data_IF_519249941965
#
_entry.id   IF_519249941965
#
_cell.length_a   1.000
_cell.length_b   1.000
_cell.length_c   1.000
_cell.angle_alpha   90.00
_cell.angle_beta   90.00
_cell.angle_gamma   90.00
#
_symmetry.space_group_name_H-M   'P 1'
#
loop_
_entity.id
_entity.type
_entity.pdbx_description
1 polymer ?
#
# COMPACT_ATOMS: atom_id res chain seq x y z
N UNK A 1 4.43 -2.32 -11.38
CA UNK A 1 6.20 -1.98 -11.27
C UNK A 1 6.98 -3.54 -12.59
N UNK A 2 7.57 -4.23 -12.06
CA UNK A 2 8.29 -5.29 -12.61
C UNK A 2 7.96 -5.21 -14.11
N UNK A 3 6.67 -5.54 -14.26
CA UNK A 3 5.80 -6.16 -15.55
C UNK A 3 5.18 -4.54 -16.37
N UNK A 4 5.67 -3.78 -16.09
CA UNK A 4 5.80 -2.39 -16.34
C UNK A 4 4.08 -1.70 -16.39
N UNK A 5 3.14 -2.41 -15.63
CA UNK A 5 2.17 -1.87 -15.66
C UNK A 5 1.38 -0.95 -15.19
N UNK A 6 2.72 -0.17 -14.43
CA UNK A 6 2.10 0.74 -13.14
C UNK A 6 3.87 1.18 -13.11
N UNK A 7 4.33 2.25 -12.52
CA UNK A 7 5.25 3.03 -12.00
C UNK A 7 4.90 3.74 -10.76
N UNK A 8 6.29 4.39 -10.28
CA UNK A 8 5.53 4.70 -8.85
C UNK A 8 5.27 6.61 -9.14
N UNK A 9 6.46 7.26 -10.27
CA UNK A 9 6.03 8.73 -10.15
C UNK A 9 5.11 8.80 -11.20
N UNK A 10 4.18 8.07 -11.68
CA UNK A 10 2.96 8.06 -12.38
C UNK A 10 1.98 8.74 -11.27
N UNK A 11 0.66 9.30 -11.80
CA UNK A 11 -0.64 9.75 -11.36
C UNK A 11 -1.10 8.15 -11.26
N UNK A 12 -1.79 8.45 -9.98
CA UNK A 12 -2.50 6.75 -9.52
C UNK A 12 -3.61 6.85 -10.50
N UNK A 13 -3.82 5.69 -11.27
CA UNK A 13 -4.58 5.49 -12.62
C UNK A 13 -6.19 5.14 -11.73
N UNK A 14 -6.64 5.85 -11.14
CA UNK A 14 -7.99 5.78 -10.39
C UNK A 14 -8.79 5.86 -11.74
N UNK A 15 -10.14 5.88 -11.50
CA UNK A 15 -10.92 5.77 -12.33
C UNK A 15 -11.38 7.52 -11.90
N UNK A 16 -11.98 7.04 -10.57
CA UNK A 16 -12.70 8.21 -9.79
C UNK A 16 -12.06 9.89 -10.05
N UNK A 17 -10.14 9.76 -10.22
CA UNK A 17 -9.16 10.52 -10.31
C UNK A 17 -9.07 10.92 -11.31
N UNK A 18 -9.55 10.94 -12.60
CA UNK A 18 -9.07 10.56 -14.45
C UNK A 18 -9.37 12.30 -14.66
N UNK A 19 -9.83 13.20 -13.85
CA UNK A 19 -10.18 14.35 -14.67
C UNK A 19 -9.21 15.56 -14.00
N UNK A 20 -8.33 16.24 -14.52
CA UNK A 20 -7.53 17.05 -14.19
C UNK A 20 -8.13 17.58 -13.66
N UNK A 21 -9.30 18.53 -12.96
CA UNK A 21 -10.14 18.89 -12.01
C UNK A 21 -9.68 18.36 -10.37
N UNK A 22 -10.20 17.07 -10.40
CA UNK A 22 -9.84 16.16 -9.42
C UNK A 22 -8.89 17.05 -8.62
N UNK A 23 -9.07 17.56 -6.79
CA UNK A 23 -7.97 17.37 -6.74
C UNK A 23 -6.44 16.25 -6.25
N UNK A 24 -7.44 14.82 -6.26
CA UNK A 24 -6.27 13.93 -5.91
C UNK A 24 -5.80 13.97 -7.50
N UNK A 25 -5.88 14.15 -8.99
CA UNK A 25 -5.47 13.54 -10.14
C UNK A 25 -3.91 13.63 -9.89
N UNK A 26 -3.13 14.49 -9.64
CA UNK A 26 -2.01 14.40 -9.36
C UNK A 26 -0.96 13.36 -8.35
N UNK A 27 -2.27 12.86 -7.30
CA UNK A 27 -1.40 11.88 -6.47
C UNK A 27 -0.68 10.87 -7.26
N UNK A 28 0.31 10.31 -6.96
CA UNK A 28 1.04 9.54 -7.68
C UNK A 28 1.18 8.06 -7.03
N UNK A 29 1.35 7.06 -7.26
CA UNK A 29 1.63 5.90 -7.07
C UNK A 29 2.57 5.38 -5.49
N UNK A 30 3.49 6.27 -5.90
CA UNK A 30 4.26 6.41 -5.28
C UNK A 30 3.91 7.14 -3.70
N UNK A 31 3.25 8.06 -3.59
CA UNK A 31 2.86 8.89 -2.60
C UNK A 31 1.89 7.98 -1.50
N UNK A 32 0.89 7.45 -2.53
CA UNK A 32 -0.15 6.24 -2.05
C UNK A 32 0.65 5.02 -1.18
N UNK A 33 1.52 5.11 -2.03
CA UNK A 33 2.66 3.81 -0.78
C UNK A 33 3.76 4.23 0.35
N UNK A 34 3.91 5.75 -0.05
CA UNK A 34 4.59 6.07 1.25
C UNK A 34 3.78 6.34 2.36
N UNK A 35 2.42 6.65 2.13
CA UNK A 35 1.25 7.22 3.09
C UNK A 35 2.06 8.63 3.23
N UNK A 36 2.03 10.05 1.88
CA UNK A 36 2.10 11.00 1.35
C UNK A 36 1.01 11.61 0.72
N UNK A 37 0.61 11.15 0.31
CA UNK A 37 -1.18 11.35 -0.48
C UNK A 37 -1.57 12.67 -0.60
N UNK A 38 -2.15 13.44 0.88
CA UNK A 38 -2.40 13.78 1.35
C UNK A 38 -3.78 13.45 2.23
N UNK A 39 -4.52 12.29 2.01
CA UNK A 39 -5.58 12.28 2.65
C UNK A 39 -5.83 11.94 4.04
N UNK A 40 -6.27 11.95 4.53
CA UNK A 40 -6.54 11.77 6.27
C UNK A 40 -5.95 11.11 6.40
N UNK A 41 -5.21 10.62 7.81
CA UNK A 41 -4.28 9.87 8.38
C UNK A 41 -4.65 10.04 9.98
N UNK A 42 -5.56 10.51 10.33
CA UNK A 42 -6.33 10.34 11.80
C UNK A 42 -7.08 8.68 11.49
N UNK A 43 -6.05 7.82 12.51
CA UNK A 43 -6.81 6.73 12.83
C UNK A 43 -7.14 6.57 14.37
N UNK A 44 -6.78 7.73 15.24
CA UNK A 44 -6.88 7.74 16.49
C UNK A 44 -8.36 8.12 17.41
N UNK A 45 -9.01 9.17 16.05
CA UNK A 45 -10.25 9.72 16.42
C UNK A 45 -11.49 8.26 16.99
N UNK A 46 -11.39 7.25 17.35
CA UNK A 46 -12.10 6.17 17.78
C UNK A 46 -12.95 5.65 16.58
N UNK A 47 -14.22 4.78 16.79
CA UNK A 47 -14.85 4.15 16.48
C UNK A 47 -15.25 4.92 15.10
N UNK A 48 -15.06 6.70 14.97
CA UNK A 48 -15.67 7.19 13.80
C UNK A 48 -14.43 7.89 12.63
N UNK A 49 -13.34 7.04 13.04
CA UNK A 49 -12.18 7.43 12.19
C UNK A 49 -12.91 6.83 10.88
N UNK A 50 -12.13 7.70 9.33
CA UNK A 50 -12.54 7.43 7.99
C UNK A 50 -11.91 5.91 7.97
N UNK A 51 -10.81 5.15 8.87
CA UNK A 51 -10.82 3.99 8.11
C UNK A 51 -11.32 3.15 9.27
N UNK A 52 -11.91 3.22 10.37
CA UNK A 52 -12.71 2.07 10.42
C UNK A 52 -14.04 2.45 10.07
N UNK A 53 -14.41 3.52 9.82
CA UNK A 53 -15.32 3.73 8.59
C UNK A 53 -15.45 2.90 7.70
N UNK A 54 -14.74 2.79 7.03
CA UNK A 54 -14.49 1.97 5.59
C UNK A 54 -14.79 0.66 6.02
N UNK A 55 -13.70 -0.02 6.79
CA UNK A 55 -13.72 -1.26 7.02
C UNK A 55 -14.74 -1.85 8.14
N UNK A 56 -15.83 -1.01 8.52
CA UNK A 56 -16.97 -1.79 8.88
C UNK A 56 -17.91 -1.45 8.21
N UNK A 57 -18.13 -0.02 7.51
CA UNK A 57 -19.30 0.57 7.12
C UNK A 57 -19.59 0.74 5.95
N UNK A 58 -18.49 -0.06 4.79
CA UNK A 58 -18.69 0.25 3.14
C UNK A 58 -18.30 -1.10 2.81
N UNK A 59 -18.86 -1.42 1.99
CA UNK A 59 -18.73 -2.70 0.90
C UNK A 59 -17.40 -2.09 -0.33
N UNK A 60 -17.37 -1.05 -0.58
CA UNK A 60 -16.03 -1.08 -1.10
C UNK A 60 -15.03 0.01 -0.54
N UNK A 61 -14.01 -0.82 0.40
CA UNK A 61 -12.88 0.56 0.76
C UNK A 61 -12.37 1.23 0.19
N UNK A 62 -12.41 0.61 -1.11
CA UNK A 62 -11.05 1.66 -2.12
C UNK A 62 -11.97 2.70 -2.89
N UNK A 63 -13.08 2.71 -3.27
CA UNK A 63 -14.21 3.72 -3.32
C UNK A 63 -14.32 4.61 -2.32
N UNK A 64 -14.71 4.25 -1.28
CA UNK A 64 -14.71 4.92 -0.28
C UNK A 64 -13.78 5.73 0.03
N UNK A 65 -12.15 5.00 0.15
CA UNK A 65 -11.08 5.95 0.15
C UNK A 65 -10.80 6.96 -0.95
N UNK A 66 -10.71 6.59 -2.26
CA UNK A 66 -11.22 7.42 -3.08
C UNK A 66 -12.07 8.68 -3.35
N UNK A 67 -13.03 8.47 -2.16
CA UNK A 67 -13.78 9.97 -2.07
C UNK A 67 -13.65 10.69 -1.05
N UNK A 68 -12.75 10.76 -0.55
CA UNK A 68 -12.61 11.27 0.69
C UNK A 68 -11.75 12.21 0.81
N UNK A 69 -12.00 13.89 0.79
CA UNK A 69 -11.59 15.13 0.29
C UNK A 69 -9.96 14.95 1.14
N UNK A 70 -8.85 15.44 0.55
CA UNK A 70 -7.74 15.47 0.71
C UNK A 70 -7.31 16.60 2.23
N UNK A 71 -6.78 16.15 3.11
CA UNK A 71 -6.70 17.31 4.39
C UNK A 71 -5.48 17.23 4.26
N UNK A 72 -4.26 17.64 3.39
CA UNK A 72 -3.35 17.80 2.88
C UNK A 72 -2.86 17.85 1.30
N UNK A 73 -2.19 19.34 1.20
CA UNK A 73 -1.43 18.89 0.10
C UNK A 73 -0.84 17.76 -0.57
N UNK A 74 -0.76 16.97 -1.48
CA UNK A 74 -0.09 15.66 -1.48
C UNK A 74 1.63 15.82 -1.61
N UNK A 75 2.50 14.74 -0.86
CA UNK A 75 3.71 14.96 -0.77
C UNK A 75 4.00 15.64 0.68
N UNK A 76 3.25 16.62 0.84
CA UNK A 76 3.75 17.88 2.34
C UNK A 76 3.05 17.23 3.61
N UNK A 77 2.63 16.50 3.63
CA UNK A 77 2.43 15.67 4.89
C UNK A 77 2.49 14.14 5.53
N UNK A 78 3.01 13.77 6.67
CA UNK A 78 2.87 12.37 6.34
C UNK A 78 2.80 11.99 7.72
N UNK A 79 1.57 10.45 7.78
CA UNK A 79 0.76 9.99 8.77
C UNK A 79 0.23 8.56 8.27
N UNK A 80 0.27 7.84 9.06
CA UNK A 80 0.10 6.74 8.95
C UNK A 80 -1.70 6.45 8.27
N UNK A 81 -1.83 5.81 7.62
CA UNK A 81 -3.07 5.83 6.91
C UNK A 81 -3.43 4.47 6.13
N UNK A 82 -4.26 3.31 6.53
CA UNK A 82 -5.21 2.32 5.68
C UNK A 82 -6.05 3.07 5.24
N UNK A 83 -6.79 3.92 5.20
CA UNK A 83 -7.55 4.49 4.60
C UNK A 83 -6.84 4.73 2.73
N UNK A 84 -5.88 5.45 3.15
CA UNK A 84 -4.61 5.65 1.55
C UNK A 84 -4.11 4.39 1.04
N UNK A 85 -3.91 3.63 1.74
CA UNK A 85 -3.38 2.19 1.53
C UNK A 85 -4.26 1.29 1.06
N UNK A 86 -5.82 1.62 1.35
CA UNK A 86 -6.15 0.81 0.37
C UNK A 86 -6.65 0.79 -0.86
N UNK A 87 -5.89 2.11 -1.73
CA UNK A 87 -5.90 2.37 -3.46
C UNK A 87 -4.90 1.71 -3.32
N UNK A 88 -3.72 1.57 -2.94
CA UNK A 88 -2.41 0.59 -3.70
C UNK A 88 -3.29 -0.93 -3.64
N UNK A 89 -4.06 -1.20 -3.05
CA UNK A 89 -4.97 -2.51 -3.30
C UNK A 89 -5.65 -2.36 -4.32
N UNK A 90 -6.69 -1.45 -4.93
CA UNK A 90 -7.38 -1.44 -5.99
C UNK A 90 -6.53 -1.12 -6.95
N UNK A 91 -5.61 -0.32 -7.24
CA UNK A 91 -4.60 -0.27 -8.23
C UNK A 91 -3.58 -1.55 -9.03
N UNK A 92 -3.69 -2.57 -7.49
CA UNK A 92 -3.05 -4.17 -8.17
C UNK A 92 -4.35 -5.08 -8.88
N UNK A 93 -5.59 -4.61 -8.02
CA UNK A 93 -6.95 -5.22 -8.42
C UNK A 93 -7.24 -4.53 -10.16
N UNK A 94 -7.36 -3.21 -10.50
CA UNK A 94 -7.39 -3.07 -11.63
C UNK A 94 -6.38 -3.34 -12.78
N UNK A 95 -5.17 -3.25 -12.28
CA UNK A 95 -4.02 -3.73 -13.18
C UNK A 95 -3.71 -5.13 -13.55
N UNK A 96 -5.31 -5.83 -12.83
CA UNK A 96 -4.71 -8.01 -12.46
C UNK A 96 -6.08 -8.28 -13.24
N UNK A 97 -7.16 -7.12 -13.80
CA UNK A 97 -8.50 -7.47 -13.92
C UNK A 97 -9.74 -6.95 -13.92
N UNK A 98 -9.61 -6.64 -12.77
CA UNK A 98 -10.61 -5.75 -12.12
C UNK A 98 -11.45 -6.54 -10.90
N UNK A 99 -10.98 -7.64 -10.82
CA UNK A 99 -11.67 -8.90 -10.20
C UNK A 99 -11.05 -9.10 -8.97
N UNK A 100 -11.51 -9.57 -7.77
CA UNK A 100 -11.14 -10.17 -6.48
C UNK A 100 -9.79 -11.85 -6.84
N UNK A 101 -10.52 -12.59 -7.96
CA UNK A 101 -10.02 -13.67 -8.31
C UNK A 101 -8.93 -13.52 -8.96
N UNK A 102 -8.84 -12.35 -10.17
CA UNK A 102 -7.30 -12.24 -10.95
C UNK A 102 -7.01 -11.32 -9.58
N UNK A 103 -6.80 -10.76 -9.23
CA UNK A 103 -5.78 -10.09 -7.98
C UNK A 103 -5.50 -11.32 -7.05
N UNK A 104 -6.16 -12.04 -7.10
CA UNK A 104 -5.58 -13.33 -5.76
C UNK A 104 -4.76 -14.22 -6.92
N UNK A 105 -5.25 -14.65 -8.06
CA UNK A 105 -4.26 -15.62 -9.18
C UNK A 105 -2.83 -14.78 -8.97
N UNK A 106 -3.05 -13.41 -9.16
CA UNK A 106 -1.86 -12.42 -9.12
C UNK A 106 -0.56 -12.46 -8.47
N UNK A 107 -1.54 -12.52 -6.47
CA UNK A 107 -0.43 -12.60 -6.09
C UNK A 107 -0.06 -14.29 -5.84
N UNK A 108 -0.69 -15.12 -6.10
CA UNK A 108 -0.47 -16.67 -6.05
C UNK A 108 0.38 -16.70 -6.70
N UNK A 109 0.60 -16.28 -8.07
CA UNK A 109 1.36 -16.80 -9.16
C UNK A 109 2.67 -15.57 -9.18
N UNK A 110 2.87 -14.85 -8.84
CA UNK A 110 3.66 -13.33 -8.67
C UNK A 110 4.78 -13.45 -7.29
N UNK A 111 3.80 -14.18 -6.11
CA UNK A 111 4.49 -13.53 -4.76
C UNK A 111 4.47 -14.93 -4.39
N UNK A 112 3.18 -15.60 -3.84
CA UNK A 112 3.08 -16.54 -2.73
C UNK A 112 3.56 -17.52 -3.86
N UNK A 113 3.51 -18.38 -5.14
CA UNK A 113 4.00 -19.61 -5.64
C UNK A 113 5.61 -19.70 -5.57
N UNK A 114 6.29 -18.18 -5.99
CA UNK A 114 7.85 -18.51 -6.34
C UNK A 114 8.27 -18.20 -5.12
N UNK A 115 7.64 -17.92 -3.86
CA UNK A 115 8.40 -18.26 -3.02
C UNK A 115 8.00 -19.36 -1.81
N UNK A 116 6.86 -19.41 -2.30
CA UNK A 116 6.36 -21.22 -1.59
C UNK A 116 5.91 -20.80 -0.10
N UNK A 117 5.32 -19.79 -0.40
CA UNK A 117 4.09 -19.60 0.99
C UNK A 117 2.94 -20.08 0.46
N UNK A 118 2.70 -21.05 1.16
CA UNK A 118 1.56 -21.93 0.78
C UNK A 118 0.72 -21.89 1.83
N UNK A 119 0.80 -21.11 2.91
CA UNK A 119 -0.36 -20.45 3.66
C UNK A 119 -0.57 -19.27 3.71
N UNK A 120 -0.87 -18.55 3.32
CA UNK A 120 -0.99 -17.36 2.81
C UNK A 120 -2.71 -16.70 1.92
N UNK A 121 -2.69 -15.58 2.65
CA UNK A 121 -4.01 -15.01 1.84
C UNK A 121 -4.11 -13.87 2.26
N UNK A 122 -4.50 -13.29 1.10
CA UNK A 122 -5.10 -11.62 1.47
C UNK A 122 -6.81 -11.33 1.31
N UNK A 123 -7.36 -11.28 2.46
CA UNK A 123 -9.05 -11.14 2.36
C UNK A 123 -9.23 -9.80 1.47
N UNK A 124 -10.48 -10.01 1.34
CA UNK A 124 -11.33 -8.92 0.25
C UNK A 124 -12.50 -8.25 0.97
N UNK A 125 -13.07 -7.19 1.10
CA UNK A 125 -14.14 -6.67 1.10
C UNK A 125 -15.25 -7.26 0.37
N UNK A 126 -16.15 -6.43 0.35
CA UNK A 126 -17.28 -7.26 -0.04
C UNK A 126 -17.82 -6.90 -1.91
N UNK A 127 -16.46 -6.16 -2.30
CA UNK A 127 -16.09 -5.36 -3.82
C UNK A 127 -15.44 -6.40 -4.51
N UNK A 128 -15.16 -7.16 -3.38
CA UNK A 128 -13.41 -7.75 -4.04
C UNK A 128 -12.45 -7.05 -4.07
N UNK A 129 -11.85 -5.76 -3.38
CA UNK A 129 -10.65 -5.59 -3.26
C UNK A 129 -10.45 -5.81 -2.31
N UNK A 130 -8.88 -5.92 -2.73
CA UNK A 130 -8.15 -6.68 -1.48
C UNK A 130 -7.82 -5.88 -0.84
N UNK A 131 -7.84 -6.75 0.55
CA UNK A 131 -7.85 -5.99 1.98
C UNK A 131 -6.25 -5.74 2.17
N UNK A 132 -5.60 -5.19 1.85
CA UNK A 132 -3.86 -4.92 1.61
C UNK A 132 -3.34 -4.66 2.80
N UNK A 133 -4.12 -3.63 3.19
CA UNK A 133 -3.92 -2.81 4.55
C UNK A 133 -3.70 -3.14 6.04
N UNK A 134 -4.63 -4.50 6.24
CA UNK A 134 -4.41 -4.99 7.64
C UNK A 134 -5.13 -6.52 7.39
N UNK A 135 -5.56 -7.42 6.30
CA UNK A 135 -6.05 -8.57 6.33
C UNK A 135 -5.42 -9.45 5.27
N UNK A 136 -4.05 -9.21 5.69
CA UNK A 136 -3.35 -10.37 5.33
C UNK A 136 -3.02 -11.40 6.37
N UNK A 137 -3.23 -12.99 5.85
CA UNK A 137 -2.97 -13.82 7.03
C UNK A 137 -1.82 -14.65 6.15
N UNK A 138 -0.67 -15.09 7.04
CA UNK A 138 -0.24 -15.96 6.58
C UNK A 138 1.17 -16.59 8.02
N UNK A 139 1.19 -17.78 7.85
CA UNK A 139 2.35 -18.55 8.44
C UNK A 139 3.73 -17.87 9.13
N UNK A 140 3.95 -17.91 10.36
CA UNK A 140 5.16 -17.04 10.43
C UNK A 140 6.16 -17.26 9.39
N UNK A 141 6.82 -18.42 9.00
CA UNK A 141 7.84 -19.27 8.07
C UNK A 141 7.18 -18.65 6.63
N UNK A 142 6.01 -18.21 5.99
CA UNK A 142 5.87 -17.58 4.96
C UNK A 142 6.25 -16.01 5.00
N UNK A 143 5.92 -15.24 6.41
CA UNK A 143 6.33 -14.15 6.62
C UNK A 143 7.82 -13.62 6.57
N UNK A 144 8.67 -14.90 7.09
CA UNK A 144 10.35 -15.38 7.23
C UNK A 144 10.45 -15.01 5.87
N UNK A 145 9.64 -15.72 4.59
CA UNK A 145 10.49 -15.85 3.20
C UNK A 145 9.87 -14.58 2.43
N UNK A 146 8.90 -13.77 2.78
CA UNK A 146 8.70 -12.59 2.32
C UNK A 146 10.06 -11.28 2.66
N UNK A 147 10.23 -11.68 4.41
CA UNK A 147 11.61 -10.81 4.74
C UNK A 147 12.75 -11.13 3.65
N UNK A 148 13.21 -12.49 3.87
CA UNK A 148 13.94 -12.81 2.87
C UNK A 148 14.23 -12.08 1.66
N UNK A 149 13.11 -12.24 1.15
CA UNK A 149 12.91 -11.49 -0.69
C UNK A 149 13.38 -10.48 -0.78
N UNK A 150 13.18 -9.39 0.40
CA UNK A 150 13.83 -7.64 0.56
C UNK A 150 15.22 -7.84 1.06
N UNK A 151 15.77 -9.60 1.92
CA UNK A 151 17.01 -9.12 2.08
C UNK A 151 17.76 -9.26 0.81
N UNK A 152 17.10 -10.47 -0.25
CA UNK A 152 18.23 -10.22 -1.51
C UNK A 152 17.59 -9.63 -2.41
N UNK A 153 17.28 -8.47 -2.31
CA UNK A 153 16.61 -7.48 -3.30
C UNK A 153 15.53 -7.95 -4.47
N UNK A 154 14.77 -8.56 -3.99
CA UNK A 154 13.48 -8.66 -4.57
C UNK A 154 13.97 -9.94 -5.38
N UNK A 155 14.57 -10.95 -5.11
CA UNK A 155 15.29 -11.71 -5.60
C UNK A 155 14.77 -13.27 -4.87
N UNK A 156 13.98 -14.06 -5.62
CA UNK A 156 13.79 -15.65 -4.75
C UNK A 156 13.85 -16.69 -5.77
N UNK A 157 15.15 -17.70 -5.25
CA UNK A 157 14.90 -19.08 -6.02
C UNK A 157 15.83 -18.62 -7.36
N UNK A 158 16.25 -17.73 -7.72
CA UNK A 158 17.11 -17.32 -9.12
C UNK A 158 16.09 -16.40 -9.54
N UNK A 159 14.83 -16.70 -9.26
CA UNK A 159 13.69 -15.31 -10.25
C UNK A 159 13.50 -14.37 -9.28
N UNK A 160 13.61 -12.91 -10.03
CA UNK A 160 13.63 -11.83 -10.20
C UNK A 160 11.59 -11.40 -9.71
N UNK A 161 10.95 -11.30 -8.65
CA UNK A 161 10.26 -11.50 -7.87
C UNK A 161 9.40 -9.53 -7.92
N UNK A 162 10.42 -8.51 -7.37
CA UNK A 162 10.13 -7.35 -7.16
C UNK A 162 11.35 -6.77 -7.99
N UNK A 163 11.09 -5.35 -8.91
CA UNK A 163 11.88 -4.60 -9.86
C UNK A 163 13.76 -4.63 -8.93
N UNK A 164 14.33 -4.78 -9.45
CA UNK A 164 15.80 -4.01 -8.98
C UNK A 164 16.18 -2.60 -8.13
N UNK A 165 16.72 -3.10 -7.16
CA UNK A 165 17.00 -1.93 -6.33
C UNK A 165 15.22 -1.16 -5.61
N UNK A 166 14.64 -2.58 -5.48
CA UNK A 166 13.06 -2.36 -4.83
C UNK A 166 13.35 -2.42 -3.22
N UNK A 167 14.40 -2.79 -2.69
CA UNK A 167 14.57 -3.19 -1.37
C UNK A 167 15.39 -1.26 -0.85
N UNK A 168 16.08 -0.99 -1.16
CA UNK A 168 16.96 0.57 -1.12
C UNK A 168 15.58 1.54 -1.55
N UNK A 169 14.92 1.06 -2.32
CA UNK A 169 13.43 2.23 -2.70
C UNK A 169 13.00 2.12 -1.29
N UNK A 170 12.27 0.60 -1.32
CA UNK A 170 11.48 1.06 -0.25
C UNK A 170 12.05 0.90 1.33
N UNK A 171 13.40 1.11 1.71
CA UNK A 171 13.60 1.82 2.83
C UNK A 171 14.34 2.84 2.61
N UNK A 172 14.20 3.83 1.61
CA UNK A 172 13.99 5.29 1.34
C UNK A 172 13.78 6.30 2.41
N UNK A 173 13.48 7.14 3.01
CA UNK A 173 13.11 7.41 3.46
C UNK A 173 12.11 8.78 3.34
N UNK A 174 11.08 8.62 3.39
CA UNK A 174 9.64 9.56 3.08
C UNK A 174 9.62 11.15 4.09
N UNK A 175 9.75 11.66 3.38
CA UNK A 175 10.21 13.11 3.81
C UNK A 175 11.15 12.80 5.22
N UNK A 176 11.03 13.47 6.73
CA UNK A 176 11.87 13.59 7.31
C UNK A 176 10.90 12.73 8.70
N UNK A 177 10.19 11.64 7.75
CA UNK A 177 9.93 10.22 8.79
C UNK A 177 10.96 9.06 8.91
N UNK A 178 10.45 8.34 9.78
CA UNK A 178 11.17 7.01 10.13
C UNK A 178 10.17 5.74 9.05
N UNK A 179 9.54 6.02 7.78
CA UNK A 179 8.96 5.63 7.25
C UNK A 179 9.49 5.22 5.60
N UNK A 180 9.31 4.67 5.18
CA UNK A 180 9.24 4.38 3.64
C UNK A 180 8.48 3.89 2.45
N UNK A 181 8.46 3.19 1.48
CA UNK A 181 7.74 2.46 0.92
C UNK A 181 7.20 1.09 1.07
N UNK A 182 5.99 1.46 2.48
CA UNK A 182 5.16 0.08 3.04
C UNK A 182 5.97 -0.66 3.94
N UNK A 183 7.12 0.16 4.53
CA UNK A 183 8.10 -0.44 5.32
C UNK A 183 8.64 0.70 6.49
N UNK A 184 8.18 0.71 8.15
CA UNK A 184 9.35 1.32 9.03
C UNK A 184 10.49 1.13 8.67
N UNK A 185 11.23 2.02 8.86
CA UNK A 185 12.76 2.30 8.06
C UNK A 185 13.83 2.17 9.27
N UNK A 186 12.95 2.72 10.70
CA UNK A 186 13.67 2.40 12.20
C UNK A 186 15.42 2.78 12.26
N UNK A 187 15.07 4.02 11.63
CA UNK A 187 16.72 5.03 11.79
C UNK A 187 17.59 4.82 13.19
N UNK A 188 18.62 4.98 13.65
CA UNK A 188 19.42 4.75 14.35
C UNK A 188 19.66 6.83 14.17
N UNK A 189 20.58 6.93 15.60
CA UNK A 189 19.63 7.01 17.04
C UNK A 189 18.29 7.43 16.78
N UNK A 190 17.73 6.41 17.29
CA UNK A 190 15.69 7.30 17.49
C UNK A 190 16.33 8.70 18.25
N UNK A 191 15.81 9.33 17.58
CA UNK A 191 14.99 11.01 17.68
C UNK A 191 14.22 10.73 18.85
N UNK A 192 14.37 10.52 19.93
CA UNK A 192 13.38 11.11 20.92
C UNK A 192 11.93 11.69 20.62
N UNK A 193 10.65 10.99 20.23
CA UNK A 193 9.43 11.54 20.18
C UNK A 193 9.71 13.17 20.83
N UNK A 194 9.36 14.29 19.75
CA UNK A 194 8.81 15.43 20.30
C UNK A 194 8.07 15.23 20.98
N UNK A 195 7.71 15.54 22.66
CA UNK A 195 6.74 15.89 22.82
C UNK A 195 5.95 17.15 22.56
N UNK A 196 4.82 16.52 21.77
CA UNK A 196 3.77 17.68 21.70
C UNK A 196 3.96 18.59 22.94
N UNK A 197 4.04 19.58 23.13
CA UNK A 197 4.04 20.67 23.81
C UNK A 197 2.66 21.38 23.59
#
# INVERSE_FOLDING_TARGET
MRQGRLRPDQPAPLAAWASPADPHHAITVDQLLRMDSGLPFDETDGPVDPATHMWFREADSAAYAARIPLAHPPGTAWGYSNLGFALPSKLVGDATGGTAVGAGDFARRELFAPLGMNHSVIETDAAGTLLGSGFMHASARDFARFGQLYLDDGVAGGRRILPGGWAAYSRSRTLDTGYGTGFWTNPRPWVSARTYR
#
